data_IF_433218191767
#
_entry.id   IF_433218191767
#
_cell.length_a   1.000
_cell.length_b   1.000
_cell.length_c   1.000
_cell.angle_alpha   90.00
_cell.angle_beta   90.00
_cell.angle_gamma   90.00
#
_symmetry.space_group_name_H-M   'P 1'
#
loop_
_entity.id
_entity.type
_entity.pdbx_description
1 polymer ?
#
# COMPACT_ATOMS: atom_id res chain seq x y z
N UNK A 1 -14.58 10.33 -31.56
CA UNK A 1 -13.19 10.00 -31.32
C UNK A 1 -13.93 8.82 -30.08
N UNK A 2 -13.49 7.93 -29.95
CA UNK A 2 -13.27 6.82 -28.45
C UNK A 2 -11.60 6.81 -28.28
N UNK A 3 -11.28 7.89 -27.14
CA UNK A 3 -10.08 8.19 -27.05
C UNK A 3 -9.99 7.09 -26.08
N UNK A 4 -8.87 6.01 -26.23
CA UNK A 4 -8.44 4.92 -25.49
C UNK A 4 -7.97 5.54 -23.97
N UNK A 5 -8.58 4.82 -23.22
CA UNK A 5 -8.40 4.90 -21.30
C UNK A 5 -7.28 4.79 -21.23
N UNK A 6 -5.86 4.58 -21.76
CA UNK A 6 -4.64 4.26 -21.66
C UNK A 6 -4.01 5.74 -21.88
N UNK A 7 -4.44 6.12 -23.00
CA UNK A 7 -3.87 7.03 -24.15
C UNK A 7 -4.23 8.39 -22.69
N UNK A 8 -5.92 8.69 -22.79
CA UNK A 8 -6.28 9.49 -21.83
C UNK A 8 -5.53 9.60 -20.16
N UNK A 9 -5.55 8.73 -19.45
CA UNK A 9 -4.11 8.08 -18.49
C UNK A 9 -2.63 8.80 -18.42
N UNK A 10 -2.10 8.78 -19.43
CA UNK A 10 -0.94 9.07 -20.14
C UNK A 10 -0.54 10.43 -20.18
N UNK A 11 -1.81 11.32 -20.90
CA UNK A 11 -1.96 12.67 -21.27
C UNK A 11 -2.20 13.58 -19.56
N UNK A 12 -3.20 12.40 -18.78
CA UNK A 12 -3.55 13.59 -17.42
C UNK A 12 -2.17 13.07 -16.49
N UNK A 13 -1.16 12.04 -16.85
CA UNK A 13 0.10 11.55 -16.08
C UNK A 13 1.25 12.89 -16.19
N UNK A 14 1.14 12.80 -17.66
CA UNK A 14 2.24 13.79 -18.52
C UNK A 14 2.18 15.47 -18.14
N UNK A 15 0.97 15.96 -18.27
CA UNK A 15 0.30 17.34 -18.07
C UNK A 15 0.21 17.44 -16.64
N UNK A 16 0.61 16.26 -15.24
CA UNK A 16 0.31 17.27 -14.38
C UNK A 16 1.77 16.79 -13.40
N UNK A 17 2.29 16.02 -13.91
CA UNK A 17 4.02 15.62 -13.87
C UNK A 17 4.60 15.96 -14.43
N UNK A 18 4.72 16.76 -15.33
CA UNK A 18 5.83 17.43 -16.33
C UNK A 18 6.58 16.75 -16.69
N UNK A 19 6.27 15.02 -16.80
CA UNK A 19 6.72 13.90 -17.90
C UNK A 19 6.97 14.31 -18.87
N UNK A 20 7.43 14.12 -19.83
CA UNK A 20 7.43 14.26 -21.30
C UNK A 20 7.71 13.15 -22.04
N UNK A 21 7.92 11.78 -21.35
CA UNK A 21 8.25 10.41 -21.83
C UNK A 21 7.80 9.25 -21.26
N UNK A 22 7.55 8.25 -22.55
CA UNK A 22 7.48 7.12 -21.25
C UNK A 22 8.29 5.95 -20.48
N UNK A 23 9.58 6.62 -20.93
CA UNK A 23 10.60 6.19 -20.19
C UNK A 23 10.64 6.88 -18.52
N UNK A 24 10.39 8.22 -18.42
CA UNK A 24 10.37 8.96 -17.51
C UNK A 24 9.00 8.24 -16.73
N UNK A 25 7.88 7.85 -17.31
CA UNK A 25 7.05 7.16 -16.57
C UNK A 25 7.58 5.73 -16.18
N UNK A 26 8.54 4.99 -16.76
CA UNK A 26 8.42 3.79 -16.53
C UNK A 26 9.58 3.97 -15.08
N UNK A 27 10.36 4.90 -15.41
CA UNK A 27 11.50 5.14 -14.26
C UNK A 27 10.29 5.66 -13.05
N UNK A 28 9.80 6.22 -12.88
CA UNK A 28 8.81 6.66 -11.68
C UNK A 28 7.56 5.48 -11.29
N UNK A 29 7.49 4.68 -12.34
CA UNK A 29 6.73 3.27 -11.44
C UNK A 29 7.52 2.40 -11.33
N UNK A 30 8.77 2.28 -11.27
CA UNK A 30 10.04 1.06 -11.05
C UNK A 30 9.38 -0.04 -12.04
N UNK A 31 9.00 0.49 -13.61
CA UNK A 31 9.12 -0.82 -14.25
C UNK A 31 9.46 -0.30 -15.37
N UNK A 32 10.08 -1.40 -16.66
CA UNK A 32 10.35 -1.42 -17.82
C UNK A 32 9.30 -0.64 -18.85
N UNK A 33 10.29 -0.18 -19.57
CA UNK A 33 9.80 0.74 -20.72
C UNK A 33 8.68 -0.29 -21.57
N UNK A 34 9.10 -1.41 -21.52
CA UNK A 34 8.21 -2.53 -22.25
C UNK A 34 6.51 -3.35 -21.85
N UNK A 35 6.72 -2.57 -20.22
CA UNK A 35 5.57 -2.50 -19.48
C UNK A 35 4.40 -1.39 -19.66
N UNK A 36 5.55 -0.42 -19.81
CA UNK A 36 4.38 0.32 -20.32
C UNK A 36 3.41 0.42 -21.93
N UNK A 37 4.15 -0.38 -22.41
CA UNK A 37 4.14 -0.53 -24.33
C UNK A 37 2.78 -2.05 -24.08
N UNK A 38 3.09 -2.83 -23.41
CA UNK A 38 2.45 -3.53 -23.04
C UNK A 38 0.58 -3.14 -22.63
N UNK A 39 0.57 -2.15 -21.59
CA UNK A 39 -0.45 -1.99 -20.69
C UNK A 39 -1.04 -0.86 -21.66
N UNK A 40 -0.47 -0.24 -22.73
CA UNK A 40 -0.89 0.61 -23.77
C UNK A 40 -1.60 -0.58 -24.93
N UNK A 41 -1.10 -1.74 -25.42
CA UNK A 41 -1.68 -2.45 -26.07
C UNK A 41 -2.95 -3.17 -25.91
N UNK A 42 -2.98 -3.48 -24.30
CA UNK A 42 -3.94 -3.79 -23.84
C UNK A 42 -4.82 -2.77 -23.41
N UNK A 43 -5.00 -0.90 -23.54
CA UNK A 43 -5.81 -0.42 -22.87
C UNK A 43 -6.00 -0.78 -21.63
N UNK A 44 -5.17 -1.00 -20.94
CA UNK A 44 -5.75 -1.31 -19.37
C UNK A 44 -4.21 -0.63 -18.76
N UNK A 45 -4.58 -0.17 -17.46
CA UNK A 45 -4.08 1.01 -16.71
C UNK A 45 -3.70 0.06 -15.16
N UNK A 46 -3.02 -0.69 -14.87
CA UNK A 46 -2.27 -1.53 -13.91
C UNK A 46 -2.57 -0.42 -12.58
N UNK A 47 -3.39 -1.30 -11.52
CA UNK A 47 -4.09 -0.67 -10.02
C UNK A 47 -2.60 -0.02 -9.37
N UNK A 48 -1.87 -1.08 -9.33
CA UNK A 48 -0.59 -0.40 -9.27
C UNK A 48 0.65 0.91 -9.35
N UNK A 49 -0.10 0.99 -10.58
CA UNK A 49 0.78 1.93 -11.14
C UNK A 49 -0.09 3.61 -10.73
N UNK A 50 -1.09 3.02 -10.60
CA UNK A 50 -2.33 4.35 -9.81
C UNK A 50 -1.45 4.79 -8.58
N UNK A 51 -1.66 3.17 -7.55
CA UNK A 51 -1.00 3.81 -6.04
C UNK A 51 0.26 4.07 -6.28
N UNK A 52 1.05 3.75 -6.76
CA UNK A 52 2.51 4.37 -6.99
C UNK A 52 2.56 5.61 -7.66
N UNK A 53 1.62 6.54 -8.43
CA UNK A 53 1.42 8.17 -8.60
C UNK A 53 0.81 8.79 -7.65
N UNK A 54 0.12 8.36 -6.56
CA UNK A 54 -0.33 8.79 -5.57
C UNK A 54 0.77 8.78 -4.82
N UNK A 55 1.41 7.87 -4.12
CA UNK A 55 2.86 7.72 -3.63
C UNK A 55 3.74 8.80 -3.92
N UNK A 56 3.87 8.85 -5.00
CA UNK A 56 5.12 9.71 -5.52
C UNK A 56 4.91 11.23 -5.60
N UNK A 57 3.70 11.31 -6.11
CA UNK A 57 3.18 12.68 -6.59
C UNK A 57 1.89 13.10 -6.21
N UNK A 58 1.18 12.17 -5.18
CA UNK A 58 -0.15 12.48 -4.20
C UNK A 58 -0.80 12.55 -5.79
N UNK A 59 -1.12 12.24 -6.86
CA UNK A 59 -2.41 12.33 -7.66
C UNK A 59 -3.32 11.01 -7.28
N UNK A 60 -4.28 11.80 -7.63
CA UNK A 60 -6.16 11.78 -7.42
C UNK A 60 -6.32 10.08 -7.75
N UNK A 61 -6.48 9.13 -7.49
CA UNK A 61 -6.54 7.50 -8.04
C UNK A 61 -7.55 7.86 -9.20
N UNK A 62 -8.75 8.15 -8.91
CA UNK A 62 -10.11 8.25 -9.19
C UNK A 62 -10.17 9.05 -10.62
N UNK A 63 -9.44 10.50 -10.82
CA UNK A 63 -9.07 11.19 -11.69
C UNK A 63 -7.98 10.46 -12.34
N UNK A 64 -6.98 10.41 -11.79
CA UNK A 64 -6.14 9.16 -12.83
C UNK A 64 -6.54 8.03 -13.33
N UNK A 65 -7.82 7.54 -13.39
CA UNK A 65 -8.47 6.66 -13.84
C UNK A 65 -10.52 7.36 -14.98
N UNK A 66 -10.45 8.32 -14.32
CA UNK A 66 -11.71 8.72 -15.06
C UNK A 66 -11.87 10.18 -15.37
N UNK A 67 -10.88 10.81 -15.20
CA UNK A 67 -10.55 11.86 -15.59
C UNK A 67 -11.46 13.02 -14.58
N UNK A 68 -12.23 12.63 -13.93
CA UNK A 68 -13.50 13.32 -12.75
C UNK A 68 -12.86 13.85 -11.56
N UNK A 69 -13.06 14.55 -11.08
CA UNK A 69 -12.43 15.09 -9.56
C UNK A 69 -11.34 15.84 -9.49
N UNK A 70 -10.80 16.14 -8.29
CA UNK A 70 -9.83 16.83 -8.35
C UNK A 70 -8.56 15.90 -8.81
N UNK A 71 -7.66 16.79 -9.19
CA UNK A 71 -6.20 16.15 -9.54
C UNK A 71 -5.23 15.43 -8.25
N UNK A 72 -5.35 16.08 -7.44
CA UNK A 72 -4.38 15.99 -6.15
C UNK A 72 -5.39 15.04 -4.96
N UNK A 73 -4.97 14.36 -4.57
CA UNK A 73 -5.49 13.70 -2.97
C UNK A 73 -4.84 14.89 -1.58
N UNK A 74 -5.34 16.03 -1.47
CA UNK A 74 -4.30 16.37 -0.46
C UNK A 74 -3.15 17.37 -0.58
N UNK A 75 -3.26 18.14 -1.33
CA UNK A 75 -1.95 19.19 -2.04
C UNK A 75 -2.49 20.11 -2.67
N UNK A 76 -3.90 20.98 -2.43
CA UNK A 76 -4.00 22.17 -2.54
C UNK A 76 -3.93 23.09 -1.03
N UNK A 77 -3.28 24.38 -1.19
CA UNK A 77 -3.29 25.17 0.07
C UNK A 77 -4.05 25.92 -0.47
N UNK A 78 -5.32 25.24 -0.30
CA UNK A 78 -7.09 25.68 0.00
C UNK A 78 -7.40 25.28 1.30
N UNK A 79 -8.04 26.19 2.18
CA UNK A 79 -8.43 26.23 3.32
C UNK A 79 -9.64 24.64 3.50
N UNK A 80 -9.48 23.56 2.95
CA UNK A 80 -10.75 22.93 2.77
C UNK A 80 -10.56 21.00 2.96
N UNK A 81 -9.63 20.57 2.95
CA UNK A 81 -9.79 19.34 2.89
C UNK A 81 -9.25 18.80 4.33
N UNK A 82 -9.79 18.85 5.10
CA UNK A 82 -10.01 18.40 6.76
C UNK A 82 -9.73 16.62 6.73
N UNK A 83 -10.06 16.15 5.55
CA UNK A 83 -9.88 14.69 5.52
C UNK A 83 -9.20 13.86 4.19
N UNK A 84 -8.72 13.29 4.03
CA UNK A 84 -7.63 12.45 2.86
C UNK A 84 -8.14 10.85 2.75
N UNK A 85 -7.94 10.62 1.50
CA UNK A 85 -8.58 9.48 1.09
C UNK A 85 -7.39 8.55 1.54
N UNK A 86 -7.49 7.53 2.47
CA UNK A 86 -6.36 6.22 1.79
C UNK A 86 -7.16 5.27 1.47
N UNK A 87 -6.10 4.84 0.75
CA UNK A 87 -6.57 3.12 -0.13
C UNK A 87 -6.58 2.15 0.67
N UNK A 88 -7.74 1.49 0.61
CA UNK A 88 -7.76 -0.15 0.63
C UNK A 88 -7.57 -0.88 -0.24
N UNK A 89 -6.82 -1.73 0.49
CA UNK A 89 -5.92 -2.54 -1.27
C UNK A 89 -6.29 -4.21 -0.88
N UNK A 90 -6.33 -5.42 -1.72
CA UNK A 90 -6.09 -6.34 -1.26
C UNK A 90 -4.32 -7.07 -0.86
N UNK A 91 -4.55 -7.69 -0.11
CA UNK A 91 -2.96 -7.83 0.39
C UNK A 91 -2.55 -9.45 -0.34
N UNK A 92 -1.78 -9.03 -1.36
CA UNK A 92 -1.11 -9.90 -2.27
C UNK A 92 0.69 -9.39 -2.30
N UNK A 93 0.97 -10.80 -2.16
CA UNK A 93 2.56 -10.52 -2.51
C UNK A 93 2.68 -11.13 -3.95
N UNK A 94 3.76 -9.93 -5.00
CA UNK A 94 3.58 -10.48 -6.38
C UNK A 94 5.13 -11.10 -6.08
N UNK A 95 5.20 -12.23 -6.97
CA UNK A 95 6.70 -13.07 -7.39
C UNK A 95 7.38 -12.12 -8.34
N UNK A 96 8.29 -11.70 -7.71
CA UNK A 96 9.03 -11.56 -8.98
C UNK A 96 10.05 -10.06 -8.84
N UNK A 97 11.17 -9.99 -8.74
CA UNK A 97 11.57 -8.61 -8.67
C UNK A 97 12.16 -7.59 -7.84
N UNK A 98 12.42 -7.77 -6.59
CA UNK A 98 13.11 -6.89 -5.88
C UNK A 98 12.25 -5.78 -4.91
N UNK A 99 11.33 -5.48 -5.15
CA UNK A 99 10.07 -4.79 -4.33
C UNK A 99 9.01 -5.65 -3.99
N UNK A 100 8.71 -5.59 -3.10
CA UNK A 100 7.23 -6.26 -2.81
C UNK A 100 6.28 -4.98 -2.76
N UNK A 101 5.85 -4.94 -3.99
CA UNK A 101 4.33 -4.22 -3.86
C UNK A 101 3.35 -4.97 -3.23
N UNK A 102 3.19 -4.64 -1.76
CA UNK A 102 1.22 -4.95 -1.77
C UNK A 102 0.83 -5.03 -2.98
N UNK A 103 0.04 -6.38 -3.36
CA UNK A 103 -0.08 -6.43 -4.99
C UNK A 103 -1.89 -5.57 -4.97
N UNK A 104 -2.10 -4.75 -5.99
CA UNK A 104 -2.73 -3.20 -5.48
C UNK A 104 -4.10 -3.68 -6.34
N UNK A 105 -4.78 -4.03 -6.69
CA UNK A 105 -6.21 -4.27 -6.32
C UNK A 105 -6.80 -3.27 -5.26
N UNK A 106 -7.10 -2.06 -5.92
CA UNK A 106 -7.79 -0.52 -5.16
C UNK A 106 -9.30 -1.48 -4.90
N UNK A 107 -9.96 -1.38 -3.68
CA UNK A 107 -11.17 -2.16 -3.57
C UNK A 107 -11.76 -0.82 -3.07
N UNK A 108 -10.82 0.39 -2.48
CA UNK A 108 -12.11 1.64 -2.37
C UNK A 108 -11.23 2.05 -1.30
N UNK A 109 -11.83 3.38 -0.89
CA UNK A 109 -11.18 4.82 -0.05
C UNK A 109 -11.83 4.85 1.10
N UNK A 110 -10.64 5.02 2.15
CA UNK A 110 -11.49 5.77 3.64
C UNK A 110 -10.66 7.01 3.93
N UNK A 111 -12.13 7.91 4.20
CA UNK A 111 -11.76 9.63 4.66
C UNK A 111 -10.75 9.48 6.09
N UNK A 112 -9.70 9.58 6.02
CA UNK A 112 -9.27 9.55 7.58
C UNK A 112 -8.58 11.36 7.71
N UNK A 113 -9.44 11.96 9.36
CA UNK A 113 -8.60 13.76 9.25
C UNK A 113 -6.98 13.46 8.80
N UNK A 114 -6.28 14.57 7.83
CA UNK A 114 -5.73 14.57 7.27
C UNK A 114 -4.25 15.08 8.58
N UNK A 115 -4.60 15.93 9.41
CA UNK A 115 -3.87 16.22 11.15
C UNK A 115 -3.52 15.02 11.44
N UNK A 116 -4.31 14.10 11.74
CA UNK A 116 -3.94 12.86 12.14
C UNK A 116 -3.13 11.99 11.96
N UNK A 117 -3.39 11.57 10.43
CA UNK A 117 -2.87 10.98 9.85
C UNK A 117 -0.98 11.63 9.81
N UNK A 118 -0.88 12.80 10.22
CA UNK A 118 0.49 13.05 9.36
C UNK A 118 0.72 13.39 11.21
N UNK A 119 0.48 13.04 12.12
CA UNK A 119 1.01 12.99 13.80
C UNK A 119 1.26 11.33 13.93
N UNK A 120 0.80 10.39 12.80
CA UNK A 120 0.50 8.90 13.35
C UNK A 120 1.94 8.29 12.23
N UNK A 121 2.01 9.52 11.23
CA UNK A 121 3.22 8.77 10.07
C UNK A 121 3.16 9.38 8.66
N UNK A 122 3.49 8.72 7.18
CA UNK A 122 3.46 9.08 6.18
C UNK A 122 2.20 8.81 5.74
N UNK A 123 1.12 9.91 5.07
CA UNK A 123 -0.05 9.61 5.06
C UNK A 123 -0.21 8.99 3.50
N UNK A 124 0.51 9.27 2.92
CA UNK A 124 0.91 9.26 1.03
C UNK A 124 1.63 7.26 1.14
N UNK A 125 1.91 6.83 2.27
CA UNK A 125 2.73 5.65 2.53
C UNK A 125 1.73 4.49 3.48
N UNK A 126 0.78 5.17 3.73
CA UNK A 126 -0.53 4.54 4.41
C UNK A 126 -1.27 3.81 3.55
N UNK A 127 -1.60 2.40 4.02
CA UNK A 127 -2.74 2.08 2.98
C UNK A 127 -3.73 0.88 4.15
N UNK A 128 -4.99 0.54 3.63
CA UNK A 128 -5.86 0.00 4.44
C UNK A 128 -5.64 -1.26 3.84
N UNK A 129 -5.67 -2.35 4.67
CA UNK A 129 -6.18 -3.69 4.14
C UNK A 129 -6.49 -4.68 5.46
N UNK A 130 -7.77 -5.82 4.69
CA UNK A 130 -8.38 -6.46 6.13
C UNK A 130 -7.43 -7.70 6.53
N UNK A 131 -7.82 -8.00 7.50
CA UNK A 131 -7.56 -9.28 8.58
C UNK A 131 -8.06 -10.44 7.94
N UNK A 132 -7.69 -11.41 7.61
CA UNK A 132 -8.35 -12.91 7.54
C UNK A 132 -7.56 -13.44 8.50
N UNK A 133 -8.42 -14.38 9.25
CA UNK A 133 -8.55 -15.71 10.12
C UNK A 133 -7.82 -14.92 11.61
N UNK A 134 -7.88 -16.02 12.97
CA UNK A 134 -7.97 -15.00 13.86
C UNK A 134 -6.89 -15.55 14.88
N UNK A 135 -5.23 -15.72 13.92
CA UNK A 135 -4.16 -15.32 14.60
C UNK A 135 -3.91 -14.37 15.55
N UNK A 136 -4.62 -13.05 15.37
CA UNK A 136 -4.27 -11.82 16.34
C UNK A 136 -5.19 -11.87 17.06
N UNK A 137 -6.39 -12.72 17.66
CA UNK A 137 -7.26 -12.18 18.63
C UNK A 137 -6.63 -12.30 19.76
N UNK A 138 -6.91 -11.86 20.99
CA UNK A 138 -8.61 -11.18 20.75
C UNK A 138 -8.41 -9.38 19.94
N UNK A 139 -7.27 -9.28 19.63
CA UNK A 139 -6.29 -7.85 19.26
C UNK A 139 -7.48 -7.27 17.98
N UNK A 140 -6.86 -8.74 16.75
CA UNK A 140 -7.55 -8.03 16.12
C UNK A 140 -8.51 -9.38 15.88
N UNK A 141 -9.30 -9.35 14.87
CA UNK A 141 -10.42 -10.16 14.18
C UNK A 141 -10.87 -10.37 13.22
N UNK A 142 -10.95 -11.55 12.68
CA UNK A 142 -11.29 -11.72 11.31
C UNK A 142 -12.56 -10.73 10.65
N UNK A 143 -12.17 -10.51 9.80
CA UNK A 143 -12.63 -8.67 8.98
C UNK A 143 -12.20 -7.72 9.62
N UNK A 144 -11.67 -7.63 10.44
CA UNK A 144 -11.15 -6.17 10.79
C UNK A 144 -10.41 -5.80 9.59
N UNK A 145 -10.39 -3.80 9.59
CA UNK A 145 -9.51 -3.72 8.71
C UNK A 145 -8.42 -2.67 9.80
N UNK A 146 -7.16 -2.89 8.63
CA UNK A 146 -6.29 -2.36 9.33
C UNK A 146 -5.63 -1.06 8.82
N UNK A 147 -5.02 -0.21 9.23
CA UNK A 147 -4.16 1.28 8.50
C UNK A 147 -2.35 0.58 9.01
N UNK A 148 -2.01 0.44 7.73
CA UNK A 148 -0.67 0.38 8.27
C UNK A 148 0.30 1.09 7.42
N UNK A 149 1.21 1.61 8.16
CA UNK A 149 1.93 2.72 7.50
C UNK A 149 3.39 2.48 6.85
N UNK A 150 3.64 1.98 5.25
CA UNK A 150 4.92 1.23 5.06
C UNK A 150 5.60 2.21 5.22
N UNK A 151 6.24 3.26 5.66
CA UNK A 151 7.31 4.24 6.10
C UNK A 151 7.48 3.24 7.19
N UNK A 152 7.01 2.86 8.29
CA UNK A 152 7.33 2.64 9.33
C UNK A 152 7.91 0.99 9.21
N UNK A 153 9.08 0.82 9.21
CA UNK A 153 9.48 -0.20 8.99
C UNK A 153 10.80 -0.91 10.13
N UNK A 154 11.32 -0.36 11.01
CA UNK A 154 12.38 -0.31 12.17
C UNK A 154 10.75 -0.96 12.92
N UNK A 155 11.66 -1.86 13.72
CA UNK A 155 11.06 -2.61 14.65
C UNK A 155 10.86 -2.24 16.31
N UNK A 156 9.80 -2.08 16.90
CA UNK A 156 9.92 -2.02 18.33
C UNK A 156 8.79 -2.92 18.78
N UNK A 157 9.39 -3.16 19.40
CA UNK A 157 9.21 -4.49 20.23
C UNK A 157 7.39 -5.17 20.57
N UNK A 158 7.19 -6.03 20.26
CA UNK A 158 5.94 -5.92 20.49
C UNK A 158 5.02 -5.20 19.71
N UNK A 159 5.23 -3.99 18.73
CA UNK A 159 4.00 -3.41 17.95
C UNK A 159 3.88 -4.58 16.68
N UNK A 160 2.51 -4.42 16.13
CA UNK A 160 2.15 -4.31 15.18
C UNK A 160 2.07 -4.73 13.67
N UNK A 161 2.85 -5.30 12.87
CA UNK A 161 3.47 -5.02 11.69
C UNK A 161 2.58 -5.85 10.88
N UNK A 162 2.02 -5.62 9.59
CA UNK A 162 2.36 -5.80 8.31
C UNK A 162 3.19 -7.19 7.46
N UNK A 163 3.64 -8.28 8.05
CA UNK A 163 4.74 -9.24 7.07
C UNK A 163 4.47 -9.45 6.13
N UNK A 164 5.67 -9.73 4.93
CA UNK A 164 5.65 -10.86 4.16
C UNK A 164 6.50 -12.03 3.89
N UNK A 165 5.90 -13.03 4.22
CA UNK A 165 6.71 -14.29 4.26
C UNK A 165 6.42 -14.94 2.99
N UNK A 166 7.04 -15.38 2.47
CA UNK A 166 6.76 -16.40 1.16
C UNK A 166 5.94 -14.91 0.28
N UNK A 167 4.81 -16.21 -0.25
CA UNK A 167 3.95 -15.32 -1.03
C UNK A 167 3.01 -14.73 0.33
N UNK A 168 2.97 -14.80 1.43
CA UNK A 168 1.55 -14.62 1.96
C UNK A 168 2.12 -12.91 2.47
N UNK A 169 0.65 -12.42 2.67
CA UNK A 169 0.87 -11.34 4.25
C UNK A 169 0.23 -11.59 5.45
N UNK A 170 0.75 -11.36 6.53
CA UNK A 170 0.51 -11.83 8.04
C UNK A 170 0.95 -10.56 8.62
N UNK A 171 -0.17 -10.50 9.71
CA UNK A 171 -0.11 -9.10 11.02
C UNK A 171 0.55 -9.77 12.03
N UNK A 172 1.65 -9.42 12.73
CA UNK A 172 2.27 -10.24 13.91
C UNK A 172 3.07 -9.19 14.46
N UNK A 173 2.81 -9.57 15.72
CA UNK A 173 3.67 -8.58 16.64
C UNK A 173 5.45 -9.35 16.28
N UNK A 174 6.36 -8.42 16.15
CA UNK A 174 7.47 -8.38 15.55
C UNK A 174 8.23 -8.25 16.59
N UNK A 175 9.62 -8.95 17.08
CA UNK A 175 10.30 -8.71 18.16
C UNK A 175 11.50 -8.82 17.52
N UNK A 176 12.68 -8.32 17.72
CA UNK A 176 14.22 -8.48 17.21
C UNK A 176 15.23 -8.87 18.22
N UNK A 177 15.65 -10.16 18.04
CA UNK A 177 16.63 -10.24 18.90
C UNK A 177 18.09 -10.77 18.51
N UNK A 178 19.08 -10.10 18.82
CA UNK A 178 20.43 -10.92 18.41
C UNK A 178 20.19 -12.20 17.73
N UNK A 179 20.62 -12.46 16.26
CA UNK A 179 20.67 -13.71 15.24
C UNK A 179 19.12 -13.87 14.95
N UNK A 180 17.92 -13.38 15.48
CA UNK A 180 16.95 -13.86 15.55
C UNK A 180 15.60 -12.61 15.31
N UNK A 181 14.59 -13.12 14.48
CA UNK A 181 13.64 -12.03 14.20
C UNK A 181 12.62 -13.31 14.97
N UNK A 182 12.10 -12.78 15.86
CA UNK A 182 10.44 -13.22 16.53
C UNK A 182 9.51 -12.59 16.21
N UNK A 183 8.39 -13.91 15.57
CA UNK A 183 6.84 -13.21 15.01
C UNK A 183 5.87 -13.53 15.43
N UNK A 184 5.09 -13.36 16.41
CA UNK A 184 4.05 -13.52 17.36
C UNK A 184 2.91 -13.18 17.22
N UNK A 185 2.34 -14.63 17.60
CA UNK A 185 0.21 -14.27 17.49
C UNK A 185 0.18 -13.88 18.36
N UNK A 186 -1.34 -13.07 18.50
CA UNK A 186 -1.81 -12.37 20.01
C UNK A 186 -2.73 -13.88 20.36
N UNK A 187 -3.24 -14.47 19.69
CA UNK A 187 -3.98 -15.85 19.82
C UNK A 187 -2.84 -17.08 20.19
N UNK A 188 -3.02 -17.35 21.70
CA UNK A 188 -2.24 -18.47 22.19
C UNK A 188 -2.46 -19.88 21.30
N UNK A 189 -3.14 -20.38 20.84
CA UNK A 189 -3.29 -21.54 19.88
C UNK A 189 -2.24 -21.44 18.83
N UNK A 190 -1.35 -20.46 18.58
CA UNK A 190 -0.64 -20.08 17.70
C UNK A 190 0.73 -20.25 18.00
N UNK A 191 1.63 -21.23 17.88
CA UNK A 191 3.20 -20.94 18.02
C UNK A 191 3.83 -19.80 17.67
N UNK A 192 4.69 -19.05 18.17
CA UNK A 192 5.36 -18.25 17.68
C UNK A 192 6.64 -19.04 16.60
N UNK A 193 6.34 -17.99 15.36
CA UNK A 193 7.72 -18.16 14.59
C UNK A 193 9.04 -17.70 14.89
N UNK A 194 9.73 -18.79 14.59
CA UNK A 194 11.30 -17.87 14.73
C UNK A 194 12.18 -18.72 13.68
N UNK A 195 12.57 -16.74 13.35
CA UNK A 195 13.70 -16.87 12.16
C UNK A 195 14.87 -16.72 12.24
N UNK A 196 16.04 -17.54 12.28
CA UNK A 196 17.13 -17.07 12.06
C UNK A 196 18.38 -17.19 11.26
N UNK A 197 19.22 -16.74 11.29
CA UNK A 197 20.24 -16.48 10.04
C UNK A 197 19.62 -15.96 8.73
N UNK A 198 19.58 -17.04 7.50
CA UNK A 198 19.06 -16.47 6.38
C UNK A 198 18.08 -16.83 6.53
N UNK A 199 17.01 -17.48 6.87
CA UNK A 199 15.38 -17.15 6.88
C UNK A 199 14.79 -15.89 7.25
N UNK A 200 15.47 -14.95 8.48
CA UNK A 200 15.38 -14.15 8.55
C UNK A 200 15.29 -12.85 7.39
N UNK A 201 15.82 -12.72 6.39
CA UNK A 201 15.96 -12.76 4.92
C UNK A 201 14.42 -13.22 3.97
N UNK A 202 14.20 -13.82 4.38
CA UNK A 202 12.78 -14.41 3.61
C UNK A 202 11.64 -13.61 3.80
N UNK A 203 11.92 -12.81 5.12
CA UNK A 203 10.57 -11.92 5.77
C UNK A 203 10.72 -10.26 5.15
N UNK A 204 9.62 -9.94 5.01
CA UNK A 204 9.87 -8.63 4.57
C UNK A 204 9.14 -7.85 5.43
N UNK A 205 9.34 -7.13 6.47
CA UNK A 205 8.74 -5.52 7.33
C UNK A 205 7.25 -4.90 5.72
N UNK A 206 6.41 -5.15 5.98
CA UNK A 206 5.95 -4.07 4.91
C UNK A 206 5.18 -2.74 5.39
N UNK A 207 4.90 -2.85 6.20
CA UNK A 207 4.79 -1.59 7.37
C UNK A 207 4.09 -1.68 8.83
N UNK A 208 4.05 -0.90 9.76
CA UNK A 208 3.57 -0.96 11.41
C UNK A 208 2.39 -0.69 10.88
N UNK A 209 1.15 -1.22 11.77
CA UNK A 209 -0.57 -1.30 11.76
C UNK A 209 -0.08 -0.06 12.65
N UNK A 210 -0.99 0.89 12.39
CA UNK A 210 -0.93 2.46 13.57
C UNK A 210 -2.18 2.68 13.92
N UNK A 211 -3.60 1.71 13.05
CA UNK A 211 -4.93 1.93 13.44
C UNK A 211 -5.50 0.42 13.37
N UNK A 212 -6.29 0.48 13.56
CA UNK A 212 -8.02 -1.01 13.43
C UNK A 212 -8.97 -0.23 13.29
N UNK A 213 -10.59 -0.95 12.55
CA UNK A 213 -11.37 -0.66 12.81
C UNK A 213 -12.32 -1.88 12.56
N UNK A 214 -13.34 -1.68 13.16
CA UNK A 214 -13.95 -2.99 13.05
C UNK A 214 -15.86 -2.79 12.43
N UNK A 215 -15.69 -3.20 11.48
CA UNK A 215 -17.46 -3.02 11.08
C UNK A 215 -18.74 -4.52 12.21
N UNK A 216 -19.52 -3.72 12.95
CA UNK A 216 -20.90 -4.66 13.53
C UNK A 216 -21.45 -5.60 12.53
N UNK A 217 -21.90 -6.56 12.27
CA UNK A 217 -23.17 -6.74 11.33
C UNK A 217 -24.29 -7.53 12.03
#
# INVERSE_FOLDING_TARGET
MITKKFESFLQRVFKTTGMTSQTQLAAALGVNRSAITQARNKDSIPARWILQLYRSFGLNPDWLETGKGQTYLGNDGDLGTEFMNIPKVIARLSAGGGSFEVGSEIQGYYAFQQEWLRIKGKPNRMVLMDIFGNSMEPELKDGDTVLIDESQKDIIAGALYAVGVDDTIMVKRVEKHPNKLVLRSDNQNYAPIYLQGNESNSIRIIGKVIWSGREFR
#
